data_IF_232032903030
#
_entry.id   IF_232032903030
#
_cell.length_a   1.000
_cell.length_b   1.000
_cell.length_c   1.000
_cell.angle_alpha   90.00
_cell.angle_beta   90.00
_cell.angle_gamma   90.00
#
_symmetry.space_group_name_H-M   'P 1'
#
loop_
_entity.id
_entity.type
_entity.pdbx_description
1 polymer ?
#
# COMPACT_ATOMS: atom_id res chain seq x y z
N UNK A 1 -19.41 42.85 -28.02
CA UNK A 1 -18.06 41.35 -28.67
C UNK A 1 -17.91 41.20 -27.57
N UNK A 2 -17.43 39.92 -27.29
CA UNK A 2 -16.58 38.89 -26.82
C UNK A 2 -16.56 39.48 -25.07
N UNK A 3 -16.46 38.67 -24.05
CA UNK A 3 -17.27 37.44 -24.14
C UNK A 3 -16.60 37.35 -22.37
N UNK A 4 -17.69 36.95 -21.50
CA UNK A 4 -17.75 36.51 -20.52
C UNK A 4 -16.67 35.23 -20.37
N UNK A 5 -15.59 35.08 -19.33
CA UNK A 5 -14.86 34.35 -19.28
C UNK A 5 -15.51 34.11 -17.96
N UNK A 6 -16.01 33.40 -17.88
CA UNK A 6 -17.19 32.51 -16.74
C UNK A 6 -15.80 31.86 -16.21
N UNK A 7 -15.91 32.42 -14.58
CA UNK A 7 -14.82 31.51 -14.08
C UNK A 7 -15.64 30.27 -13.35
N UNK A 8 -15.19 29.01 -13.65
CA UNK A 8 -15.67 27.70 -13.64
C UNK A 8 -15.19 27.48 -12.00
N UNK A 9 -15.74 27.37 -11.11
CA UNK A 9 -15.37 26.87 -9.72
C UNK A 9 -13.92 26.10 -10.08
N UNK A 10 -13.26 26.15 -9.74
CA UNK A 10 -11.86 25.13 -10.25
C UNK A 10 -12.31 24.17 -9.46
N UNK A 11 -13.31 22.77 -9.93
CA UNK A 11 -13.73 21.38 -9.14
C UNK A 11 -12.50 20.94 -9.07
N UNK A 12 -11.42 21.25 -9.38
CA UNK A 12 -10.11 20.42 -8.57
C UNK A 12 -9.10 20.98 -7.44
N UNK A 13 -9.77 21.98 -6.73
CA UNK A 13 -9.17 22.40 -5.77
C UNK A 13 -9.31 22.14 -4.26
N UNK A 14 -8.50 21.47 -3.66
CA UNK A 14 -9.32 20.86 -2.18
C UNK A 14 -10.17 21.62 -1.29
N UNK A 15 -11.26 21.38 -0.49
CA UNK A 15 -12.03 21.68 0.08
C UNK A 15 -11.16 22.98 0.89
N UNK A 16 -11.58 24.23 1.18
CA UNK A 16 -10.86 25.24 1.78
C UNK A 16 -10.84 24.68 3.16
N UNK A 17 -11.08 23.83 4.00
CA UNK A 17 -10.39 23.18 5.11
C UNK A 17 -9.33 22.09 4.97
N UNK A 18 -8.86 21.32 4.20
CA UNK A 18 -8.09 21.03 3.48
C UNK A 18 -6.64 21.48 3.97
N UNK A 19 -6.10 20.82 4.43
CA UNK A 19 -3.82 21.64 4.57
C UNK A 19 -3.85 21.41 3.14
N UNK A 20 -2.45 22.49 2.86
CA UNK A 20 -1.75 22.52 1.94
C UNK A 20 -0.97 21.35 1.70
N UNK A 21 -0.52 20.81 0.65
CA UNK A 21 0.25 19.81 0.69
C UNK A 21 1.60 20.04 0.89
N UNK A 22 2.18 21.60 1.17
CA UNK A 22 3.06 21.92 1.78
C UNK A 22 2.98 21.58 3.17
N UNK A 23 2.01 21.82 3.65
CA UNK A 23 1.77 21.45 5.35
C UNK A 23 1.77 20.22 5.39
N UNK A 24 1.26 19.02 4.66
CA UNK A 24 1.13 17.63 4.60
C UNK A 24 2.39 17.01 4.80
N UNK A 25 3.53 17.96 3.33
CA UNK A 25 4.95 16.97 3.26
C UNK A 25 5.76 17.60 4.56
N UNK A 26 5.29 18.59 5.56
CA UNK A 26 5.79 18.84 6.68
C UNK A 26 5.74 18.31 7.97
N UNK A 27 4.07 17.45 7.29
CA UNK A 27 3.61 16.88 9.22
C UNK A 27 4.47 15.65 9.28
N UNK A 28 4.85 15.21 10.96
CA UNK A 28 4.99 14.11 10.94
C UNK A 28 3.55 13.05 11.56
N UNK A 29 3.91 12.08 10.62
CA UNK A 29 2.65 11.11 10.89
C UNK A 29 2.85 10.39 12.70
N UNK A 30 2.07 11.14 13.26
CA UNK A 30 2.82 10.64 14.67
C UNK A 30 1.51 9.46 15.13
N UNK A 31 0.80 8.71 14.06
CA UNK A 31 -0.33 7.92 14.25
C UNK A 31 0.61 6.74 13.19
N UNK A 32 1.02 5.89 13.94
CA UNK A 32 1.70 4.65 13.39
C UNK A 32 0.58 3.68 14.17
N UNK A 33 0.37 2.23 13.34
CA UNK A 33 -0.01 1.40 14.07
C UNK A 33 0.81 0.40 14.00
N UNK A 34 0.97 -1.02 14.64
CA UNK A 34 2.04 -1.96 14.83
C UNK A 34 1.73 -2.92 13.39
N UNK A 35 2.60 -3.08 12.69
CA UNK A 35 2.75 -3.98 11.59
C UNK A 35 2.62 -5.81 11.85
N UNK A 36 2.41 -5.39 13.76
CA UNK A 36 2.00 -6.94 13.58
C UNK A 36 0.54 -7.24 14.05
N UNK A 37 -0.23 -6.11 14.79
CA UNK A 37 -1.65 -6.49 15.19
C UNK A 37 -2.38 -5.21 15.06
N UNK A 38 -1.98 -3.94 14.58
CA UNK A 38 -2.69 -3.13 14.02
C UNK A 38 -2.95 -1.92 15.04
N UNK A 39 -2.26 -2.52 16.43
CA UNK A 39 -2.82 -1.46 17.68
C UNK A 39 -1.98 0.10 17.05
N UNK A 40 -2.58 1.24 17.44
CA UNK A 40 -1.69 2.39 18.05
C UNK A 40 -0.30 2.51 18.99
N UNK A 41 0.66 2.55 17.92
CA UNK A 41 2.17 2.40 18.20
C UNK A 41 2.69 4.22 18.46
N UNK A 42 3.36 4.48 19.74
CA UNK A 42 4.08 5.92 19.64
C UNK A 42 5.35 5.90 18.09
N UNK A 43 5.50 6.74 17.79
CA UNK A 43 6.98 7.11 16.62
C UNK A 43 8.29 6.47 17.21
N UNK A 44 8.38 6.38 18.32
CA UNK A 44 9.27 5.63 18.82
C UNK A 44 9.61 4.18 19.37
N UNK A 45 8.20 3.35 19.37
CA UNK A 45 8.00 2.37 19.73
C UNK A 45 7.87 1.78 18.54
N UNK A 46 7.49 2.15 17.65
CA UNK A 46 7.64 1.84 15.69
C UNK A 46 9.00 1.65 15.52
N UNK A 47 10.03 2.40 15.97
CA UNK A 47 11.49 3.00 15.02
C UNK A 47 11.97 1.17 15.88
N UNK A 48 11.89 0.84 17.20
CA UNK A 48 11.87 -0.19 17.68
C UNK A 48 11.50 -1.43 17.17
N UNK A 49 10.17 -0.95 17.45
CA UNK A 49 10.05 -2.37 16.41
C UNK A 49 9.92 -3.13 14.80
N UNK A 50 10.22 -1.96 14.00
CA UNK A 50 10.61 -1.74 12.26
C UNK A 50 12.55 -2.35 12.70
N UNK A 51 13.48 -2.02 13.64
CA UNK A 51 14.91 -2.30 13.99
C UNK A 51 14.31 -3.91 14.29
N UNK A 52 13.96 -4.45 14.95
CA UNK A 52 13.74 -5.89 15.63
C UNK A 52 13.14 -6.65 13.99
N UNK A 53 12.39 -5.83 13.30
CA UNK A 53 11.29 -7.03 12.16
C UNK A 53 12.76 -6.72 10.99
N UNK A 54 13.58 -6.07 10.91
CA UNK A 54 14.10 -5.92 9.71
C UNK A 54 15.73 -6.86 10.16
N UNK A 55 15.96 -7.23 11.48
CA UNK A 55 16.77 -7.75 12.08
C UNK A 55 16.22 -10.03 11.45
N UNK A 56 15.32 -9.77 11.76
CA UNK A 56 14.65 -11.01 11.01
C UNK A 56 14.41 -11.72 9.80
N UNK A 57 15.29 -10.61 9.06
CA UNK A 57 15.24 -11.82 7.70
C UNK A 57 13.94 -11.86 6.73
N UNK A 58 14.49 -12.25 5.77
CA UNK A 58 13.09 -12.62 4.80
C UNK A 58 12.48 -13.87 5.48
N UNK A 59 11.12 -14.21 5.92
CA UNK A 59 10.26 -14.76 6.59
C UNK A 59 10.47 -16.33 5.28
N UNK A 60 11.29 -17.37 6.41
CA UNK A 60 11.13 -18.96 5.66
C UNK A 60 10.18 -19.11 5.58
N UNK A 61 9.87 -19.33 4.49
CA UNK A 61 8.36 -19.60 3.81
C UNK A 61 8.46 -21.79 4.17
N UNK A 62 7.78 -22.37 4.49
CA UNK A 62 8.37 -23.87 4.88
C UNK A 62 8.07 -24.56 3.21
N UNK A 63 9.14 -25.62 3.45
CA UNK A 63 9.09 -26.08 2.20
C UNK A 63 7.84 -26.36 1.77
N UNK A 64 7.03 -26.92 2.38
CA UNK A 64 5.72 -27.42 1.93
C UNK A 64 4.47 -26.41 1.04
N UNK A 65 4.69 -25.10 1.69
CA UNK A 65 3.95 -24.01 1.80
C UNK A 65 4.71 -23.24 0.02
N UNK A 66 6.19 -23.04 0.22
CA UNK A 66 6.89 -22.59 -0.96
C UNK A 66 6.32 -23.85 -2.57
N UNK A 67 6.27 -24.76 -2.25
CA UNK A 67 6.17 -25.95 -3.26
C UNK A 67 4.64 -25.70 -3.64
N UNK A 68 3.52 -25.79 -2.68
CA UNK A 68 2.21 -25.54 -3.09
C UNK A 68 1.98 -24.21 -3.87
N UNK A 69 2.71 -23.58 -3.59
CA UNK A 69 2.69 -22.11 -4.18
C UNK A 69 3.04 -22.45 -5.54
N UNK A 70 4.31 -22.83 -5.72
CA UNK A 70 4.62 -23.12 -7.45
C UNK A 70 3.92 -23.66 -8.08
N UNK A 71 3.27 -25.35 -7.61
CA UNK A 71 2.66 -25.92 -8.05
C UNK A 71 1.16 -24.98 -8.48
N UNK A 72 0.43 -23.97 -7.85
CA UNK A 72 -0.74 -22.85 -8.39
C UNK A 72 0.22 -22.49 -9.33
N UNK A 73 0.64 -21.53 -9.39
CA UNK A 73 1.72 -20.95 -10.11
C UNK A 73 1.86 -21.33 -11.61
N UNK A 74 2.28 -22.73 -11.98
CA UNK A 74 2.39 -23.71 -12.83
C UNK A 74 0.69 -23.96 -13.41
N UNK A 75 -0.05 -24.57 -12.37
CA UNK A 75 -1.55 -24.65 -13.04
C UNK A 75 -2.10 -23.44 -13.38
N UNK A 76 -1.76 -22.03 -13.04
CA UNK A 76 -2.23 -21.15 -13.66
C UNK A 76 -1.60 -20.99 -14.74
N UNK A 77 -0.31 -20.77 -14.83
CA UNK A 77 0.31 -20.52 -16.38
C UNK A 77 -0.49 -21.81 -17.56
N UNK A 78 -0.46 -22.83 -17.51
CA UNK A 78 -1.00 -24.05 -18.05
C UNK A 78 -2.68 -23.34 -18.59
N UNK A 79 -3.43 -23.22 -17.23
CA UNK A 79 -4.86 -22.51 -17.73
C UNK A 79 -4.40 -21.08 -18.98
N UNK A 80 -3.76 -20.27 -18.47
CA UNK A 80 -3.64 -19.77 -19.24
C UNK A 80 -3.29 -19.59 -20.63
N UNK A 81 -2.45 -20.81 -21.20
CA UNK A 81 -1.29 -20.84 -22.48
C UNK A 81 -2.51 -22.28 -22.93
N UNK A 82 -3.27 -23.04 -22.55
CA UNK A 82 -4.06 -23.65 -22.86
C UNK A 82 -5.52 -23.39 -22.51
N UNK A 83 -6.48 -22.86 -22.92
CA UNK A 83 -7.54 -22.12 -22.55
C UNK A 83 -8.89 -23.19 -22.84
N UNK A 84 -7.87 -24.31 -23.64
CA UNK A 84 -8.94 -25.71 -24.57
C UNK A 84 -8.66 -27.10 -23.69
N UNK A 85 -7.60 -27.09 -22.78
CA UNK A 85 -6.83 -28.18 -22.62
C UNK A 85 -7.65 -28.11 -21.23
N UNK A 86 -8.04 -27.46 -20.19
CA UNK A 86 -8.50 -27.44 -19.14
C UNK A 86 -9.66 -26.59 -19.15
N UNK A 87 -10.85 -27.34 -18.61
CA UNK A 87 -12.14 -26.47 -18.46
C UNK A 87 -12.25 -26.04 -16.91
#
# INVERSE_FOLDING_TARGET
MGGLLWTLPAAALPPPDDPPEEVLRTEIITEARSPVDGEPVSPGEYARLQEELSDRGTPILSRRVSNTIRLLRIRQAIRSLFPFLLP
#
